data_IF_232953696280
#
_entry.id   IF_232953696280
#
_cell.length_a   1.000
_cell.length_b   1.000
_cell.length_c   1.000
_cell.angle_alpha   90.00
_cell.angle_beta   90.00
_cell.angle_gamma   90.00
#
_symmetry.space_group_name_H-M   'P 1'
#
loop_
_entity.id
_entity.type
_entity.pdbx_description
1 polymer ?
#
# COMPACT_ATOMS: atom_id res chain seq x y z
N UNK A 1 -8.19 9.83 12.61
CA UNK A 1 -6.87 9.09 13.21
C UNK A 1 -5.85 10.38 13.42
N UNK A 2 -4.97 10.39 14.08
CA UNK A 2 -3.64 10.69 13.94
C UNK A 2 -2.85 10.38 13.25
N UNK A 3 -2.32 11.43 12.02
CA UNK A 3 -1.54 10.91 11.11
C UNK A 3 0.03 10.46 11.34
N UNK A 4 0.58 10.62 12.90
CA UNK A 4 1.58 10.27 13.29
C UNK A 4 1.35 8.91 13.56
N UNK A 5 0.17 8.75 14.08
CA UNK A 5 -0.30 6.88 14.52
C UNK A 5 -0.58 6.67 13.41
N UNK A 6 -0.65 6.77 12.46
CA UNK A 6 -0.75 6.09 10.67
C UNK A 6 0.44 5.55 10.44
N UNK A 7 1.80 6.55 10.35
CA UNK A 7 2.75 6.44 10.09
C UNK A 7 3.54 4.93 11.26
N UNK A 8 3.46 5.04 12.28
CA UNK A 8 3.55 4.23 12.97
C UNK A 8 3.32 2.97 12.96
N UNK A 9 1.63 3.16 12.69
CA UNK A 9 1.07 1.66 12.03
C UNK A 9 1.96 0.94 10.79
N UNK A 10 1.59 1.97 9.73
CA UNK A 10 2.39 1.65 8.81
C UNK A 10 3.75 1.22 8.75
N UNK A 11 4.56 1.70 9.36
CA UNK A 11 5.50 1.31 9.66
C UNK A 11 5.74 0.19 10.25
N UNK A 12 5.18 -0.55 11.34
CA UNK A 12 5.23 -1.87 12.14
C UNK A 12 4.60 -3.07 11.21
N UNK A 13 3.64 -2.37 10.22
CA UNK A 13 2.76 -4.06 9.61
C UNK A 13 3.97 -4.12 8.28
N UNK A 14 4.30 -3.28 8.00
CA UNK A 14 5.87 -2.95 6.87
C UNK A 14 6.95 -4.10 7.39
N UNK A 15 7.18 -4.02 8.58
CA UNK A 15 8.42 -4.62 9.08
C UNK A 15 7.63 -6.56 9.63
N UNK A 16 6.15 -6.33 9.63
CA UNK A 16 5.74 -7.60 10.13
C UNK A 16 5.57 -8.57 8.52
N UNK A 17 5.15 -7.49 7.68
CA UNK A 17 4.84 -7.94 6.18
C UNK A 17 6.42 -8.73 5.67
N UNK A 18 7.26 -7.92 5.69
CA UNK A 18 8.93 -8.29 5.68
C UNK A 18 9.62 -9.44 6.14
N UNK A 19 8.77 -9.72 7.22
CA UNK A 19 9.70 -11.07 8.08
C UNK A 19 8.34 -12.12 8.06
N UNK A 20 7.68 -12.03 7.12
CA UNK A 20 6.68 -13.01 6.66
C UNK A 20 5.66 -13.29 8.02
N UNK A 21 5.19 -12.22 9.03
CA UNK A 21 4.46 -12.87 10.40
C UNK A 21 2.97 -12.34 9.92
N UNK A 22 2.37 -12.74 8.43
CA UNK A 22 1.05 -12.65 8.36
C UNK A 22 1.10 -14.11 7.86
N UNK A 23 -0.87 -15.07 8.19
CA UNK A 23 -1.04 -15.38 6.82
C UNK A 23 -1.27 -14.25 5.37
N UNK A 24 -1.38 -15.16 4.99
CA UNK A 24 -1.87 -14.62 3.21
C UNK A 24 -3.75 -13.88 3.52
N UNK A 25 -4.50 -14.59 4.00
CA UNK A 25 -5.54 -14.01 4.33
C UNK A 25 -5.74 -12.93 4.74
N UNK A 26 -5.02 -12.94 6.24
CA UNK A 26 -5.23 -11.55 7.10
C UNK A 26 -4.29 -10.45 6.57
N UNK A 27 -3.44 -10.61 5.65
CA UNK A 27 -2.60 -9.43 5.11
C UNK A 27 -3.65 -9.17 3.72
N UNK A 28 -4.61 -9.59 2.86
CA UNK A 28 -5.48 -9.61 2.60
C UNK A 28 -6.60 -8.45 3.10
N UNK A 29 -6.68 -8.83 4.14
CA UNK A 29 -7.64 -8.00 5.31
C UNK A 29 -7.42 -6.42 5.19
N UNK A 30 -6.06 -6.41 5.71
CA UNK A 30 -5.50 -5.24 5.85
C UNK A 30 -4.93 -4.10 4.66
N UNK A 31 -4.73 -4.80 3.86
CA UNK A 31 -4.10 -4.36 2.84
C UNK A 31 -5.82 -3.53 1.88
N UNK A 32 -6.76 -4.31 1.95
CA UNK A 32 -8.11 -3.49 1.32
C UNK A 32 -8.20 -2.54 2.29
N UNK A 33 -7.79 -2.19 3.70
CA UNK A 33 -8.13 -0.76 3.99
C UNK A 33 -7.15 0.22 3.63
N UNK A 34 -5.78 -0.26 3.40
CA UNK A 34 -5.11 1.03 2.64
C UNK A 34 -5.35 0.92 1.42
N UNK A 35 -5.51 0.52 0.02
CA UNK A 35 -6.00 0.33 -1.12
C UNK A 35 -6.62 1.59 -1.27
N UNK A 36 -8.33 1.68 0.12
CA UNK A 36 -9.12 2.53 -0.40
C UNK A 36 -8.46 3.65 0.44
N UNK A 37 -7.69 4.11 1.22
CA UNK A 37 -7.30 5.26 1.84
C UNK A 37 -7.47 6.74 0.68
N UNK A 38 -8.41 7.58 1.20
CA UNK A 38 -7.88 8.49 0.42
C UNK A 38 -6.56 9.21 1.22
N UNK A 39 -5.49 9.29 0.01
CA UNK A 39 -4.35 10.66 -0.02
C UNK A 39 -4.48 12.40 0.33
N UNK A 40 -5.75 12.43 -0.13
CA UNK A 40 -5.86 13.99 -0.05
C UNK A 40 -5.59 14.49 0.98
N UNK A 41 -4.70 15.47 1.21
CA UNK A 41 -4.51 16.16 2.54
C UNK A 41 -3.19 15.62 3.36
N UNK A 42 -2.91 13.93 2.83
CA UNK A 42 -1.79 13.36 3.66
C UNK A 42 -0.20 13.91 3.36
N UNK A 43 0.23 14.03 4.40
CA UNK A 43 2.48 14.18 4.17
C UNK A 43 2.51 13.19 3.19
N UNK A 44 3.46 14.08 2.61
CA UNK A 44 3.99 12.80 1.46
C UNK A 44 4.92 11.41 2.17
N UNK A 45 5.32 11.32 3.16
CA UNK A 45 5.93 10.53 3.73
C UNK A 45 4.54 9.73 4.42
N UNK A 46 3.89 9.90 4.41
CA UNK A 46 2.95 8.87 5.25
C UNK A 46 2.01 8.32 3.85
N UNK A 47 1.83 8.88 2.68
CA UNK A 47 1.77 8.47 1.45
C UNK A 47 2.47 7.61 0.84
N UNK A 48 3.87 7.89 0.87
CA UNK A 48 5.07 7.06 0.64
C UNK A 48 5.58 5.78 1.58
N UNK A 49 4.88 5.73 2.58
CA UNK A 49 5.19 5.00 3.39
C UNK A 49 4.28 3.57 3.80
N UNK A 50 2.82 4.05 2.99
CA UNK A 50 1.90 3.24 2.81
C UNK A 50 1.65 2.67 1.41
N UNK A 51 2.49 3.52 0.10
CA UNK A 51 2.21 2.74 -0.95
C UNK A 51 3.59 2.36 -1.15
N UNK A 52 4.86 2.10 -0.39
CA UNK A 52 5.59 1.01 -0.08
C UNK A 52 5.63 -0.52 0.44
N UNK A 53 4.96 -0.22 1.72
CA UNK A 53 4.05 -0.86 2.49
C UNK A 53 3.36 -2.24 1.59
N UNK A 54 2.24 -1.71 0.92
CA UNK A 54 1.40 -2.09 -0.24
C UNK A 54 2.51 -2.63 -1.28
N UNK A 55 3.48 -2.49 -2.06
CA UNK A 55 3.82 -2.40 -2.69
C UNK A 55 5.26 -4.13 -2.41
N UNK A 56 5.75 -4.09 -1.15
CA UNK A 56 6.06 -5.01 -0.36
C UNK A 56 5.17 -6.31 0.07
N UNK A 57 3.66 -6.14 0.44
CA UNK A 57 3.12 -6.68 0.74
C UNK A 57 2.45 -7.56 -0.78
N UNK A 58 2.62 -7.08 -1.63
CA UNK A 58 2.18 -7.56 -2.97
C UNK A 58 3.19 -8.55 -3.20
N UNK A 59 4.06 -7.70 -3.45
CA UNK A 59 5.31 -8.52 -3.96
C UNK A 59 5.70 -10.21 -2.57
N UNK A 60 5.67 -10.22 -1.47
CA UNK A 60 6.36 -11.46 -1.11
C UNK A 60 4.74 -11.74 -0.33
N UNK A 61 3.25 -11.62 -1.26
CA UNK A 61 2.39 -12.22 -1.03
C UNK A 61 1.53 -13.33 -1.79
N UNK A 62 1.95 -12.72 -3.03
CA UNK A 62 1.10 -12.53 -4.98
C UNK A 62 -0.31 -12.62 -4.29
N UNK A 63 -0.98 -11.46 -3.41
CA UNK A 63 -1.97 -11.02 -3.29
C UNK A 63 -2.63 -9.76 -4.28
N UNK A 64 -1.60 -9.52 -5.25
CA UNK A 64 -1.71 -8.63 -6.59
C UNK A 64 -3.39 -8.83 -6.88
N UNK A 65 -3.77 -10.04 -7.52
CA UNK A 65 -4.89 -10.41 -7.92
C UNK A 65 -6.18 -10.52 -6.94
N UNK A 66 -5.78 -10.48 -5.97
CA UNK A 66 -6.62 -11.09 -5.07
C UNK A 66 -7.34 -9.23 -4.59
N UNK A 67 -7.16 -7.91 -4.60
CA UNK A 67 -6.92 -6.71 -4.90
C UNK A 67 -8.21 -6.07 -5.92
N UNK A 68 -8.62 -4.64 -5.18
CA UNK A 68 -9.45 -3.99 -6.00
C UNK A 68 -8.22 -2.71 -6.09
N UNK A 69 -7.80 -2.51 -7.06
CA UNK A 69 -7.08 -1.19 -7.16
C UNK A 69 -7.43 0.04 -8.00
N UNK A 70 -8.98 -0.01 -7.86
CA UNK A 70 -9.85 1.60 -8.89
C UNK A 70 -9.42 2.53 -8.03
N UNK A 71 -9.12 2.67 -6.15
CA UNK A 71 -9.25 3.58 -5.90
C UNK A 71 -7.49 4.37 -5.77
N UNK A 72 -6.32 3.15 -5.73
CA UNK A 72 -5.40 3.16 -6.23
C UNK A 72 -4.67 4.15 -7.64
N UNK A 73 -5.98 3.58 -8.19
CA UNK A 73 -5.67 3.91 -9.87
C UNK A 73 -5.84 5.05 -10.20
N UNK A 74 -7.04 5.52 -9.14
CA UNK A 74 -7.71 6.79 -9.65
C UNK A 74 -6.88 8.05 -8.79
N UNK A 75 -6.25 7.84 -7.83
CA UNK A 75 -5.30 8.71 -7.28
C UNK A 75 -4.59 9.21 -7.83
N UNK A 76 -3.87 8.06 -9.11
CA UNK A 76 -2.33 8.00 -9.47
C UNK A 76 -2.15 9.55 -10.24
N UNK A 77 -2.99 10.00 -10.98
CA UNK A 77 -2.51 11.28 -11.20
C UNK A 77 -2.33 12.69 -10.50
N UNK A 78 -2.55 12.64 -9.33
CA UNK A 78 -2.89 13.46 -8.37
C UNK A 78 -1.91 13.29 -7.50
N UNK A 79 -0.88 11.73 -7.62
CA UNK A 79 0.60 12.00 -6.71
C UNK A 79 1.71 12.81 -7.49
N UNK A 80 2.86 12.78 -6.80
CA UNK A 80 4.18 13.39 -7.08
C UNK A 80 4.43 12.18 -8.32
N UNK A 81 5.24 13.02 -9.04
CA UNK A 81 6.27 11.27 -10.45
C UNK A 81 7.12 10.24 -9.26
N UNK A 82 7.49 10.40 -8.28
CA UNK A 82 8.01 9.63 -7.95
C UNK A 82 7.19 8.22 -7.33
N UNK A 83 6.31 8.88 -6.36
CA UNK A 83 5.09 7.84 -5.68
C UNK A 83 4.17 7.37 -6.80
N UNK A 84 3.82 8.20 -7.85
CA UNK A 84 3.26 7.05 -9.48
C UNK A 84 4.35 6.16 -9.72
N UNK A 85 5.19 6.26 -9.57
CA UNK A 85 6.24 4.92 -9.79
C UNK A 85 5.93 3.80 -8.80
N UNK A 86 5.62 4.07 -7.63
CA UNK A 86 5.51 2.86 -6.68
C UNK A 86 3.61 2.36 -7.10
N UNK A 87 2.95 3.04 -7.80
CA UNK A 87 1.65 2.89 -7.97
C UNK A 87 1.42 1.88 -9.92
N UNK A 88 2.75 2.18 -10.78
CA UNK A 88 3.16 1.89 -11.44
C UNK A 88 3.77 0.53 -11.39
N UNK A 89 4.46 0.25 -10.59
CA UNK A 89 4.94 -1.07 -9.90
C UNK A 89 3.52 -2.04 -9.21
N UNK A 90 2.75 -1.63 -8.45
CA UNK A 90 1.71 -2.09 -8.11
C UNK A 90 0.58 -2.89 -9.05
N UNK A 91 0.50 -1.99 -10.44
CA UNK A 91 -0.19 -2.30 -11.45
C UNK A 91 0.19 -3.24 -12.44
N UNK A 92 2.02 -3.02 -12.28
CA UNK A 92 2.83 -3.81 -13.36
C UNK A 92 2.95 -5.61 -12.58
N UNK A 93 2.62 -5.53 -11.16
CA UNK A 93 3.08 -6.68 -10.24
C UNK A 93 1.59 -7.33 -10.62
N UNK A 94 0.41 -7.26 -10.31
CA UNK A 94 -0.93 -7.49 -10.69
C UNK A 94 -1.25 -7.84 -12.00
N UNK A 95 -0.70 -7.83 -13.03
CA UNK A 95 -0.71 -8.47 -14.27
C UNK A 95 0.02 -9.99 -14.50
N UNK A 96 0.85 -10.06 -13.74
CA UNK A 96 1.64 -11.35 -13.27
C UNK A 96 1.13 -12.63 -12.70
#
# INVERSE_FOLDING_TARGET
MDEKKLEELVSNMDDRIRMHDYSKEQLLLLIEDYVTINFQGMKYQTREAILNMICDAVNYYDIGKDLNWESIIAIREDLEDDLKEYVDEIISMHHN
#
